data_IF_259120262693
#
_entry.id   IF_259120262693
#
_cell.length_a   1.000
_cell.length_b   1.000
_cell.length_c   1.000
_cell.angle_alpha   90.00
_cell.angle_beta   90.00
_cell.angle_gamma   90.00
#
_symmetry.space_group_name_H-M   'P 1'
#
loop_
_entity.id
_entity.type
_entity.pdbx_description
1 polymer ?
#
# COMPACT_ATOMS: atom_id res chain seq x y z
N UNK A 1 28.34 -14.58 -56.17
CA UNK A 1 26.82 -13.73 -54.93
C UNK A 1 27.25 -14.38 -54.13
N UNK A 2 27.71 -14.09 -53.00
CA UNK A 2 28.06 -13.92 -51.63
C UNK A 2 26.92 -13.47 -51.18
N UNK A 3 26.47 -14.63 -50.39
CA UNK A 3 25.01 -14.09 -49.63
C UNK A 3 25.62 -13.42 -48.35
N UNK A 4 24.81 -12.55 -48.56
CA UNK A 4 25.78 -11.82 -46.81
C UNK A 4 24.62 -12.33 -45.70
N UNK A 5 25.35 -12.92 -44.52
CA UNK A 5 24.70 -13.53 -43.32
C UNK A 5 24.84 -12.60 -42.29
N UNK A 6 23.18 -11.82 -42.24
CA UNK A 6 23.06 -11.52 -41.28
C UNK A 6 23.70 -11.97 -39.39
N UNK A 7 24.21 -11.82 -38.89
CA UNK A 7 24.16 -11.82 -37.16
C UNK A 7 23.16 -11.23 -36.37
N UNK A 8 22.12 -11.80 -36.16
CA UNK A 8 21.40 -11.32 -35.52
C UNK A 8 21.79 -11.47 -34.02
N UNK A 9 22.14 -10.14 -32.99
CA UNK A 9 22.06 -9.96 -32.02
C UNK A 9 21.08 -10.46 -30.93
N UNK A 10 21.36 -11.67 -30.02
CA UNK A 10 20.27 -12.36 -29.31
C UNK A 10 20.25 -11.30 -28.00
N UNK A 11 19.11 -10.71 -28.11
CA UNK A 11 18.54 -9.58 -27.00
C UNK A 11 18.13 -10.29 -26.23
N UNK A 12 17.78 -9.86 -24.71
CA UNK A 12 16.90 -10.73 -24.22
C UNK A 12 16.07 -10.02 -24.13
N UNK A 13 14.80 -11.28 -24.10
CA UNK A 13 12.92 -11.06 -23.43
C UNK A 13 12.68 -10.54 -22.88
N UNK A 14 11.74 -9.54 -23.14
CA UNK A 14 11.06 -8.62 -22.11
C UNK A 14 10.57 -9.38 -20.94
N UNK A 15 10.09 -9.23 -19.93
CA UNK A 15 9.84 -9.60 -18.87
C UNK A 15 8.29 -9.46 -19.01
N UNK A 16 7.64 -10.71 -18.55
CA UNK A 16 5.98 -10.36 -18.75
C UNK A 16 4.99 -9.05 -18.86
N UNK A 17 5.70 -8.84 -17.16
CA UNK A 17 5.09 -7.66 -16.78
C UNK A 17 5.53 -6.14 -18.01
N UNK A 18 6.84 -6.33 -18.24
CA UNK A 18 6.95 -5.08 -18.88
C UNK A 18 6.55 -5.20 -20.54
N UNK A 19 6.07 -6.61 -20.79
CA UNK A 19 5.55 -6.93 -22.05
C UNK A 19 3.58 -6.56 -22.08
N UNK A 20 2.94 -6.79 -21.00
CA UNK A 20 1.44 -6.18 -20.32
C UNK A 20 2.01 -4.95 -20.34
N UNK A 21 2.94 -4.09 -19.78
CA UNK A 21 3.00 -2.54 -19.63
C UNK A 21 2.23 -1.96 -21.17
N UNK A 22 3.53 -2.54 -22.02
CA UNK A 22 3.17 -2.02 -23.39
C UNK A 22 2.24 -2.27 -24.04
N UNK A 23 1.27 -3.49 -23.89
CA UNK A 23 0.17 -3.46 -24.53
C UNK A 23 -0.42 -2.34 -23.72
N UNK A 24 -0.72 -2.39 -22.48
CA UNK A 24 -1.39 -1.32 -21.84
C UNK A 24 -1.45 -0.27 -22.36
N UNK A 25 -0.01 0.34 -22.76
CA UNK A 25 0.57 1.77 -23.02
C UNK A 25 -0.12 2.21 -24.41
N UNK A 26 0.01 0.95 -25.27
CA UNK A 26 -0.11 0.94 -26.63
C UNK A 26 -2.09 0.64 -27.01
N UNK A 27 -2.11 -0.44 -26.75
CA UNK A 27 -3.77 -0.14 -27.07
C UNK A 27 -4.78 0.33 -25.94
N UNK A 28 -4.58 0.52 -24.70
CA UNK A 28 -5.33 1.26 -23.65
C UNK A 28 -5.50 -0.06 -22.91
N UNK A 29 -5.72 -1.38 -23.42
CA UNK A 29 -6.30 -2.64 -22.37
C UNK A 29 -5.04 -3.92 -22.68
N UNK A 30 -5.20 -4.84 -21.87
CA UNK A 30 -4.74 -5.82 -22.01
C UNK A 30 -5.42 -7.02 -22.30
N UNK A 31 -3.97 -7.44 -23.98
CA UNK A 31 -4.55 -8.75 -24.40
C UNK A 31 -4.00 -9.60 -24.32
N UNK A 32 -2.75 -10.01 -23.52
CA UNK A 32 -2.12 -11.04 -23.45
C UNK A 32 -2.54 -12.08 -21.90
N UNK A 33 -2.96 -11.19 -20.97
CA UNK A 33 -3.46 -11.19 -19.86
C UNK A 33 -3.58 -10.43 -18.63
N UNK A 34 -3.81 -10.13 -17.73
CA UNK A 34 -4.16 -9.79 -16.88
C UNK A 34 -3.18 -9.47 -16.06
N UNK A 35 -2.51 -8.63 -15.08
CA UNK A 35 -1.39 -8.42 -14.21
C UNK A 35 -1.74 -9.01 -13.32
N UNK A 36 -2.81 -9.14 -12.61
CA UNK A 36 -3.21 -9.63 -11.23
C UNK A 36 -3.80 -11.04 -11.31
N UNK A 37 -3.85 -11.92 -12.86
CA UNK A 37 -3.73 -12.89 -12.74
C UNK A 37 -3.38 -13.95 -11.33
N UNK A 38 -1.82 -13.24 -11.76
CA UNK A 38 -1.31 -14.63 -10.65
C UNK A 38 -1.42 -14.24 -9.20
N UNK A 39 -1.70 -13.14 -8.83
CA UNK A 39 -1.92 -12.77 -7.87
C UNK A 39 -3.15 -13.33 -7.05
N UNK A 40 -4.25 -14.16 -8.11
CA UNK A 40 -5.71 -13.92 -7.51
C UNK A 40 -5.59 -15.03 -6.72
N UNK A 41 -4.85 -16.38 -6.16
CA UNK A 41 -4.87 -17.22 -4.67
C UNK A 41 -5.13 -15.95 -3.96
N UNK A 42 -3.68 -14.77 -3.75
CA UNK A 42 -3.82 -13.82 -2.75
C UNK A 42 -4.88 -12.77 -2.79
N UNK A 43 -5.43 -12.40 -3.36
CA UNK A 43 -6.51 -11.49 -3.58
C UNK A 43 -7.79 -12.39 -2.75
N UNK A 44 -7.87 -13.23 -3.32
CA UNK A 44 -9.10 -14.00 -3.05
C UNK A 44 -9.11 -14.37 -1.27
N UNK A 45 -7.70 -14.78 -0.67
CA UNK A 45 -7.41 -14.95 0.41
C UNK A 45 -7.51 -13.57 1.30
N UNK A 46 -7.00 -12.62 0.90
CA UNK A 46 -7.29 -11.09 1.51
C UNK A 46 -7.99 -10.33 1.37
N UNK A 47 -8.65 -10.00 0.12
CA UNK A 47 -9.46 -9.24 0.06
C UNK A 47 -11.21 -9.92 0.02
N UNK A 48 -12.18 -9.13 0.84
CA UNK A 48 -13.66 -9.77 0.94
C UNK A 48 -14.58 -8.87 -0.31
N UNK A 49 -14.25 -8.15 -0.74
CA UNK A 49 -14.91 -7.72 -1.73
C UNK A 49 -14.10 -7.35 -2.95
N UNK A 50 -14.75 -7.13 -4.04
CA UNK A 50 -14.30 -6.83 -5.64
C UNK A 50 -15.57 -5.80 -6.45
N UNK A 51 -14.87 -4.94 -7.43
CA UNK A 51 -15.24 -4.12 -7.83
C UNK A 51 -16.79 -4.40 -8.45
N UNK A 52 -17.20 -5.95 -9.26
CA UNK A 52 -18.60 -6.23 -9.38
C UNK A 52 -19.95 -6.08 -8.36
N UNK A 53 -19.17 -6.75 -6.85
CA UNK A 53 -19.87 -6.75 -6.04
C UNK A 53 -20.47 -5.29 -5.30
N UNK A 54 -19.44 -4.45 -5.67
CA UNK A 54 -19.62 -2.94 -5.20
C UNK A 54 -20.24 -2.29 -6.02
N UNK A 55 -20.29 -2.58 -7.29
CA UNK A 55 -21.02 -1.95 -8.09
C UNK A 55 -22.74 -2.37 -8.42
N UNK A 56 -22.61 -4.02 -8.02
CA UNK A 56 -24.16 -4.54 -7.96
C UNK A 56 -24.92 -3.96 -6.46
N UNK A 57 -24.27 -3.73 -5.64
CA UNK A 57 -24.41 -3.03 -4.29
C UNK A 57 -25.31 -1.79 -4.56
N UNK A 58 -24.07 -0.83 -5.50
CA UNK A 58 -24.18 0.55 -5.85
C UNK A 58 -25.90 0.64 -6.53
N UNK A 59 -26.31 -0.07 -7.80
CA UNK A 59 -27.60 -0.52 -8.41
C UNK A 59 -29.00 -0.79 -7.37
N UNK A 60 -28.99 -1.16 -6.21
CA UNK A 60 -29.99 -1.81 -5.73
C UNK A 60 -30.33 -0.51 -5.07
N UNK A 61 -29.24 0.22 -4.72
CA UNK A 61 -29.50 1.41 -3.80
C UNK A 61 -30.39 2.54 -4.61
N UNK A 62 -29.97 2.68 -5.90
CA UNK A 62 -30.94 3.23 -6.90
C UNK A 62 -31.99 3.05 -7.31
N UNK A 63 -32.39 1.38 -7.57
CA UNK A 63 -33.69 0.80 -7.29
C UNK A 63 -34.29 0.79 -6.31
N UNK A 64 -34.20 1.71 -5.11
CA UNK A 64 -35.07 0.62 -3.83
C UNK A 64 -36.46 1.88 -4.18
N UNK A 65 -36.27 2.66 -5.05
CA UNK A 65 -37.74 3.56 -5.16
C UNK A 65 -38.58 2.77 -6.74
N UNK A 66 -37.98 1.84 -7.39
CA UNK A 66 -39.57 1.38 -8.17
C UNK A 66 -39.60 -0.32 -8.00
N UNK A 67 -40.92 -0.13 -7.55
CA UNK A 67 -41.69 -1.64 -7.20
C UNK A 67 -41.36 -2.83 -7.58
N UNK A 68 -40.36 -3.18 -8.42
CA UNK A 68 -40.71 -3.79 -9.22
C UNK A 68 -38.64 -4.90 -9.12
N UNK A 69 -39.10 -5.46 -7.76
CA UNK A 69 -37.26 -5.95 -7.74
C UNK A 69 -38.32 -8.11 -7.26
N UNK A 70 -38.13 -8.39 -8.51
CA UNK A 70 -38.47 -10.13 -8.10
C UNK A 70 -37.67 -10.41 -7.08
N UNK A 71 -38.22 -11.66 -6.47
CA UNK A 71 -38.01 -12.19 -5.18
C UNK A 71 -36.62 -13.41 -5.60
N UNK A 72 -36.71 -13.92 -6.80
CA UNK A 72 -35.81 -14.31 -7.35
C UNK A 72 -34.40 -13.78 -7.41
N UNK A 73 -33.94 -12.75 -7.95
CA UNK A 73 -32.87 -12.20 -7.90
C UNK A 73 -32.38 -11.81 -6.49
N UNK A 74 -33.06 -11.91 -6.02
CA UNK A 74 -32.27 -11.79 -4.13
C UNK A 74 -31.89 -12.81 -3.35
N UNK A 75 -32.15 -14.13 -4.46
CA UNK A 75 -31.99 -15.10 -3.60
C UNK A 75 -30.36 -15.62 -3.84
N UNK A 76 -29.98 -15.56 -4.52
CA UNK A 76 -28.34 -15.83 -5.26
C UNK A 76 -27.66 -14.95 -4.92
N UNK A 77 -27.81 -13.53 -3.83
CA UNK A 77 -26.66 -12.57 -3.26
C UNK A 77 -26.30 -12.59 -2.48
N UNK A 78 -24.60 -13.15 -2.35
CA UNK A 78 -23.57 -13.46 -1.46
C UNK A 78 -23.74 -11.62 -0.69
N UNK A 79 -23.86 -12.04 0.13
CA UNK A 79 -23.72 -10.42 1.20
C UNK A 79 -23.92 -9.25 0.35
N UNK A 80 -25.35 -8.63 0.85
CA UNK A 80 -25.41 -7.52 0.63
C UNK A 80 -24.50 -5.89 0.98
N UNK A 81 -23.80 -5.69 0.43
CA UNK A 81 -22.41 -4.60 0.70
C UNK A 81 -23.27 -3.66 1.10
N UNK A 82 -22.79 -2.93 2.55
CA UNK A 82 -23.48 -1.64 2.62
C UNK A 82 -22.78 -0.47 2.92
N UNK A 83 -23.80 0.90 2.52
CA UNK A 83 -22.88 2.59 2.85
C UNK A 83 -22.35 2.69 3.92
N UNK A 84 -21.05 2.58 3.70
CA UNK A 84 -19.82 2.73 5.24
C UNK A 84 -19.70 1.67 5.86
N UNK A 85 -19.80 0.44 5.30
CA UNK A 85 -19.14 -1.26 5.72
C UNK A 85 -17.90 -0.57 5.37
N UNK A 86 -16.78 -1.26 6.47
CA UNK A 86 -15.55 -1.52 6.01
C UNK A 86 -15.57 -3.04 5.10
N UNK A 87 -14.34 -2.52 4.42
CA UNK A 87 -14.12 -3.36 3.27
C UNK A 87 -12.59 -3.78 2.87
N UNK A 88 -12.03 -4.65 3.01
CA UNK A 88 -10.48 -5.37 2.05
C UNK A 88 -11.03 -5.13 0.40
N UNK A 89 -9.76 -4.27 0.27
CA UNK A 89 -10.49 -4.43 -1.70
C UNK A 89 -9.04 -4.56 -2.04
N UNK A 90 -8.40 -5.43 -3.09
CA UNK A 90 -7.59 -5.55 -4.00
C UNK A 90 -7.34 -5.35 -5.21
N UNK A 91 -6.42 -4.79 -5.91
CA UNK A 91 -6.25 -4.53 -7.21
C UNK A 91 -4.95 -3.51 -7.60
N UNK A 92 -4.99 -3.41 -8.97
CA UNK A 92 -3.60 -2.71 -9.13
C UNK A 92 -3.82 -1.07 -9.83
N UNK A 93 -2.84 -0.11 -9.11
CA UNK A 93 -2.99 1.28 -9.10
C UNK A 93 -2.64 1.73 -11.04
N UNK A 94 -3.46 2.21 -11.08
CA UNK A 94 -3.88 2.83 -12.56
C UNK A 94 -4.05 3.56 -12.59
N UNK A 95 -3.88 4.89 -11.70
CA UNK A 95 -3.84 6.10 -12.16
C UNK A 95 -4.30 6.54 -10.19
N UNK A 96 -3.01 7.97 -9.97
CA UNK A 96 -3.26 8.73 -8.90
C UNK A 96 -3.32 10.06 -9.08
N UNK A 97 -4.87 10.84 -8.50
CA UNK A 97 -4.64 12.05 -9.01
C UNK A 97 -4.38 12.69 -7.36
N UNK A 98 -3.30 13.90 -7.44
CA UNK A 98 -3.28 14.45 -5.84
C UNK A 98 -3.88 15.75 -5.71
N UNK A 99 -4.66 15.91 -4.83
CA UNK A 99 -5.22 17.50 -4.29
C UNK A 99 -5.02 17.81 -3.16
N UNK A 100 -5.20 19.33 -3.00
CA UNK A 100 -5.19 19.67 -1.43
C UNK A 100 -6.48 20.16 -1.17
N UNK A 101 -7.11 19.85 0.10
CA UNK A 101 -7.93 20.06 0.68
C UNK A 101 -7.80 22.06 0.98
N UNK A 102 -9.13 22.70 1.10
CA UNK A 102 -9.72 23.80 1.17
C UNK A 102 -9.11 24.17 2.90
N UNK A 103 -8.55 23.16 3.84
CA UNK A 103 -7.27 23.35 4.89
C UNK A 103 -5.97 23.71 4.23
N UNK A 104 -5.28 23.37 3.35
CA UNK A 104 -4.37 22.75 2.39
C UNK A 104 -3.72 21.54 2.81
N UNK A 105 -4.11 20.29 3.33
CA UNK A 105 -4.31 19.30 3.72
C UNK A 105 -4.12 18.33 2.13
N UNK A 106 -3.16 17.53 2.29
CA UNK A 106 -2.70 16.60 0.81
C UNK A 106 -3.82 15.81 0.63
N UNK A 107 -4.84 15.37 0.11
CA UNK A 107 -5.28 14.36 -0.34
C UNK A 107 -4.52 13.54 -1.57
N UNK A 108 -5.18 11.98 -2.00
CA UNK A 108 -5.45 11.68 -3.45
C UNK A 108 -6.15 11.06 -3.68
N UNK A 109 -6.65 10.83 -5.01
CA UNK A 109 -7.95 10.02 -5.57
C UNK A 109 -6.98 8.95 -6.45
N UNK A 110 -7.15 7.36 -5.46
CA UNK A 110 -6.41 6.48 -6.24
C UNK A 110 -7.44 5.92 -6.97
N UNK A 111 -7.39 5.47 -8.16
CA UNK A 111 -8.10 4.65 -9.16
C UNK A 111 -7.39 3.41 -9.43
N UNK A 112 -8.07 2.45 -8.93
CA UNK A 112 -7.53 0.66 -8.16
C UNK A 112 -8.46 -0.25 -9.50
N UNK A 113 -8.12 -0.67 -10.46
CA UNK A 113 -8.40 -2.23 -11.26
C UNK A 113 -8.07 -3.60 -10.81
N UNK A 114 -9.19 -3.90 -10.48
CA UNK A 114 -9.22 -5.22 -10.21
C UNK A 114 -9.61 -6.24 -11.51
N UNK A 115 -9.69 -7.29 -11.68
CA UNK A 115 -10.15 -8.33 -12.36
C UNK A 115 -11.84 -7.88 -13.19
N UNK A 116 -12.86 -7.32 -12.72
CA UNK A 116 -14.00 -7.45 -12.90
C UNK A 116 -13.83 -5.62 -13.35
N UNK A 117 -13.17 -4.83 -13.16
CA UNK A 117 -13.32 -3.51 -13.49
C UNK A 117 -12.02 -2.68 -11.84
N UNK A 118 -12.56 -0.93 -12.10
CA UNK A 118 -12.35 -0.30 -11.59
C UNK A 118 -12.92 0.48 -10.81
N UNK A 119 -12.66 1.22 -9.49
CA UNK A 119 -13.10 1.97 -8.17
C UNK A 119 -11.99 2.90 -7.80
N UNK A 120 -12.68 4.11 -7.16
CA UNK A 120 -12.08 5.09 -6.78
C UNK A 120 -12.11 5.16 -5.50
N UNK A 121 -10.43 4.91 -4.60
CA UNK A 121 -10.11 5.29 -3.57
C UNK A 121 -9.76 6.60 -3.16
N UNK A 122 -10.34 6.94 -2.08
CA UNK A 122 -10.16 8.68 -1.25
C UNK A 122 -9.50 8.33 -0.62
N UNK A 123 -8.13 8.76 -0.25
CA UNK A 123 -7.01 8.68 0.42
C UNK A 123 -6.74 9.94 1.11
N UNK A 124 -7.57 10.28 2.19
CA UNK A 124 -7.06 11.58 3.05
C UNK A 124 -5.95 11.72 3.41
N UNK A 125 -5.37 13.12 4.01
CA UNK A 125 -4.11 13.37 4.83
C UNK A 125 -3.39 11.74 5.36
N UNK A 126 -4.12 11.71 6.50
CA UNK A 126 -3.56 10.76 7.46
C UNK A 126 -3.62 9.44 6.89
N UNK A 127 -4.18 8.95 5.90
CA UNK A 127 -3.61 7.69 5.47
C UNK A 127 -2.65 7.94 4.37
N UNK A 128 -2.83 9.32 3.65
CA UNK A 128 -1.95 9.62 2.58
C UNK A 128 -0.54 9.25 3.07
N UNK A 129 -0.12 9.94 4.20
CA UNK A 129 1.24 10.29 5.03
C UNK A 129 1.83 8.51 5.56
N UNK A 130 0.96 7.85 5.73
CA UNK A 130 1.32 6.55 6.19
C UNK A 130 1.48 5.65 4.96
N UNK A 131 0.74 5.75 3.15
CA UNK A 131 0.83 5.13 2.63
C UNK A 131 1.39 5.50 1.41
N UNK A 132 1.66 6.42 1.56
CA UNK A 132 2.39 7.43 0.03
C UNK A 132 3.45 6.49 -0.78
N UNK A 133 4.49 5.76 -0.50
CA UNK A 133 4.91 4.87 -0.90
C UNK A 133 4.46 3.71 -1.36
N UNK A 134 3.02 3.34 -1.09
CA UNK A 134 2.50 2.70 -1.69
C UNK A 134 1.80 2.98 -3.44
N UNK A 135 1.71 4.56 -3.35
CA UNK A 135 0.92 5.09 -4.26
C UNK A 135 1.62 5.50 -5.28
N UNK A 136 1.94 4.36 -6.22
CA UNK A 136 3.03 4.14 -7.13
C UNK A 136 1.83 3.47 -8.28
N UNK A 137 2.29 4.09 -10.11
CA UNK A 137 1.39 3.09 -10.65
C UNK A 137 1.69 1.79 -10.97
N UNK A 138 0.52 1.06 -11.25
CA UNK A 138 0.67 -0.03 -11.71
C UNK A 138 1.85 -1.32 -10.20
N UNK A 139 1.33 -0.67 -8.79
CA UNK A 139 1.69 -1.10 -7.86
C UNK A 139 0.69 -2.09 -7.41
N UNK A 140 0.34 -3.03 -6.68
CA UNK A 140 -0.65 -4.08 -6.51
C UNK A 140 -0.71 -3.71 -4.96
N UNK A 141 -1.47 -3.33 -4.80
CA UNK A 141 -2.26 -2.90 -3.20
C UNK A 141 -3.71 -3.67 -2.58
N UNK A 142 -3.58 -3.51 -1.40
CA UNK A 142 -4.92 -3.96 -0.36
C UNK A 142 -4.89 -3.07 0.17
N UNK A 143 -6.42 -2.69 -0.01
CA UNK A 143 -7.27 -1.11 0.90
C UNK A 143 -7.68 -1.43 1.82
N UNK A 144 -7.57 -1.45 2.84
CA UNK A 144 -8.89 -1.50 3.94
C UNK A 144 -9.23 -0.17 4.09
N UNK A 145 -10.98 -0.26 4.00
CA UNK A 145 -11.14 1.41 3.87
C UNK A 145 -13.25 0.74 4.20
N UNK A 146 -13.58 2.27 4.33
CA UNK A 146 -15.11 2.39 4.07
C UNK A 146 -15.60 2.46 2.85
N UNK A 147 -16.52 1.67 2.60
CA UNK A 147 -17.40 1.88 1.21
C UNK A 147 -18.10 2.90 1.49
N UNK A 148 -18.45 3.45 0.57
CA UNK A 148 -19.30 4.80 0.26
C UNK A 148 -20.21 4.18 -1.10
N UNK A 149 -21.11 4.19 -0.97
CA UNK A 149 -22.64 4.39 -1.83
C UNK A 149 -23.42 5.40 -1.57
N UNK A 150 -23.61 5.95 -2.84
CA UNK A 150 -24.20 7.40 -2.90
C UNK A 150 -25.28 7.28 -4.13
N UNK A 151 -26.29 7.20 -4.14
CA UNK A 151 -27.29 7.38 -5.26
C UNK A 151 -26.70 8.20 -5.94
N UNK A 152 -26.87 7.87 -7.58
CA UNK A 152 -26.32 8.44 -8.99
C UNK A 152 -24.71 8.58 -8.77
N UNK A 153 -24.41 7.88 -7.76
CA UNK A 153 -22.49 7.92 -7.80
C UNK A 153 -22.04 6.91 -7.74
N UNK A 154 -20.82 6.57 -8.79
CA UNK A 154 -19.97 5.39 -8.73
C UNK A 154 -19.78 4.89 -7.26
N UNK A 155 -19.54 3.89 -6.92
CA UNK A 155 -18.90 3.14 -5.68
C UNK A 155 -17.48 3.67 -5.49
N UNK A 156 -17.46 4.04 -4.12
CA UNK A 156 -15.73 4.57 -3.96
C UNK A 156 -15.55 3.39 -2.53
N UNK A 157 -14.08 4.12 -2.65
CA UNK A 157 -13.54 3.42 -0.97
C UNK A 157 -13.08 4.58 -0.24
N UNK A 158 -13.28 4.86 0.91
CA UNK A 158 -12.50 6.05 1.69
C UNK A 158 -11.43 4.68 2.79
N UNK A 159 -10.57 5.29 1.95
CA UNK A 159 -9.15 4.37 2.33
C UNK A 159 -8.95 4.92 4.25
N UNK A 160 -8.69 4.01 4.70
CA UNK A 160 -7.88 3.57 6.26
C UNK A 160 -6.00 3.42 5.88
N UNK A 161 -6.34 1.77 5.37
CA UNK A 161 -4.57 2.28 5.00
C UNK A 161 -4.40 1.39 4.02
N UNK A 162 -3.17 1.36 3.13
CA UNK A 162 -3.37 0.38 1.69
C UNK A 162 -1.63 0.31 1.79
N UNK A 163 -1.81 -1.32 1.45
CA UNK A 163 -0.36 -1.54 1.64
C UNK A 163 -0.08 -2.77 0.36
N UNK A 164 0.90 -3.02 -0.22
CA UNK A 164 1.41 -3.53 -0.66
C UNK A 164 0.86 -4.83 -1.16
N UNK A 165 0.33 -5.94 -1.61
CA UNK A 165 0.14 -7.23 -1.75
C UNK A 165 0.77 -8.27 -1.10
N UNK A 166 1.58 -8.00 -1.97
CA UNK A 166 3.39 -9.02 -1.80
C UNK A 166 3.63 -8.94 0.03
N UNK A 167 3.84 -7.68 -0.13
CA UNK A 167 4.38 -7.43 1.92
C UNK A 167 3.22 -8.24 2.68
N UNK A 168 2.20 -7.99 2.70
CA UNK A 168 0.89 -8.78 3.49
C UNK A 168 0.70 -10.08 3.21
N UNK A 169 1.33 -10.64 2.04
CA UNK A 169 1.01 -12.12 2.21
C UNK A 169 2.57 -12.71 2.74
N UNK A 170 4.07 -11.86 3.02
CA UNK A 170 5.29 -12.52 3.21
C UNK A 170 4.70 -12.13 5.20
N UNK A 171 3.88 -10.81 5.32
CA UNK A 171 3.83 -10.49 6.78
C UNK A 171 2.37 -10.71 7.37
N UNK A 172 1.63 -12.04 7.56
CA UNK A 172 0.24 -11.75 7.71
C UNK A 172 -0.22 -11.72 9.34
N UNK A 173 1.07 -11.33 10.29
CA UNK A 173 0.74 -10.76 11.36
C UNK A 173 0.47 -9.33 11.44
N UNK A 174 0.62 -8.20 10.39
CA UNK A 174 0.49 -6.47 10.74
C UNK A 174 -1.25 -6.79 10.22
N UNK A 175 -1.94 -7.59 10.25
CA UNK A 175 -3.13 -7.55 9.69
C UNK A 175 -4.25 -7.26 11.01
N UNK A 176 -3.84 -7.39 12.19
CA UNK A 176 -4.43 -7.52 13.28
C UNK A 176 -4.82 -5.89 14.14
N UNK A 177 -5.51 -5.23 13.06
CA UNK A 177 -5.95 -4.20 13.84
C UNK A 177 -7.82 -4.21 14.34
N UNK A 178 -7.37 -4.42 15.57
CA UNK A 178 -8.51 -4.70 16.48
C UNK A 178 -9.79 -3.72 16.39
N UNK A 179 -10.82 -4.07 15.47
CA UNK A 179 -11.79 -3.13 15.82
C UNK A 179 -12.51 -3.16 17.16
N UNK A 180 -12.36 -2.02 17.71
CA UNK A 180 -12.84 -1.05 19.00
C UNK A 180 -13.62 -0.52 18.31
N UNK A 181 -15.02 -0.57 18.68
CA UNK A 181 -16.23 0.38 18.53
C UNK A 181 -16.19 1.18 19.30
N UNK A 182 -16.25 2.51 18.99
CA UNK A 182 -17.28 3.53 19.69
C UNK A 182 -17.25 3.86 21.01
N UNK A 183 -15.69 4.74 21.23
CA UNK A 183 -16.67 6.00 21.89
C UNK A 183 -15.19 7.02 22.53
N UNK A 184 -15.10 8.26 22.18
CA UNK A 184 -14.07 8.84 22.29
C UNK A 184 -13.48 9.04 23.63
N UNK A 185 -12.23 8.18 23.03
CA UNK A 185 -10.84 8.88 23.93
C UNK A 185 -9.24 8.66 23.37
N UNK A 186 -8.66 9.66 22.60
CA UNK A 186 -7.30 9.42 21.76
C UNK A 186 -6.60 8.59 22.51
N UNK A 187 -6.58 7.36 22.07
CA UNK A 187 -5.27 6.06 22.41
C UNK A 187 -4.51 6.02 21.29
N UNK A 188 -3.70 6.71 21.26
CA UNK A 188 -2.49 6.73 20.18
C UNK A 188 -2.21 4.96 19.97
N UNK A 189 -2.70 4.81 18.71
CA UNK A 189 -2.57 3.45 18.58
C UNK A 189 -0.85 3.28 18.32
N UNK A 190 -0.55 2.02 18.94
CA UNK A 190 0.92 1.97 18.78
C UNK A 190 1.12 1.06 17.45
N UNK A 191 1.16 1.39 16.54
CA UNK A 191 2.17 0.59 15.27
C UNK A 191 3.26 0.20 15.93
N UNK A 192 3.75 -1.14 15.72
CA UNK A 192 4.66 -1.67 16.57
C UNK A 192 5.44 -1.79 15.03
N UNK A 193 6.90 -0.35 15.16
CA UNK A 193 7.62 0.19 14.75
C UNK A 193 8.53 -1.00 14.67
N UNK A 194 9.48 -1.40 13.71
CA UNK A 194 10.20 -1.80 13.50
C UNK A 194 11.27 -1.07 14.77
N UNK A 195 12.27 -1.80 15.60
CA UNK A 195 13.32 -1.37 16.36
C UNK A 195 14.72 -1.27 15.66
N UNK A 196 15.37 -0.19 15.69
CA UNK A 196 16.97 -0.15 15.10
C UNK A 196 17.66 0.21 16.33
N UNK A 197 17.95 -0.84 17.15
CA UNK A 197 19.45 -0.43 18.30
C UNK A 197 20.79 -0.31 17.50
N UNK A 198 21.27 1.07 18.08
CA UNK A 198 22.30 1.17 17.71
C UNK A 198 23.14 1.63 18.95
N UNK A 199 24.22 0.61 19.16
CA UNK A 199 24.78 0.68 20.20
C UNK A 199 26.12 1.61 20.28
N UNK A 200 26.37 2.47 20.67
CA UNK A 200 27.32 3.64 20.74
C UNK A 200 28.29 3.28 21.97
N UNK A 201 28.46 2.50 22.68
CA UNK A 201 29.38 2.51 23.78
C UNK A 201 30.83 2.86 23.93
N UNK A 202 31.25 1.90 22.46
CA UNK A 202 32.52 2.26 22.13
C UNK A 202 32.96 2.94 20.67
N UNK A 203 31.97 3.61 20.20
CA UNK A 203 32.15 4.85 19.25
C UNK A 203 33.54 6.17 20.31
N UNK A 204 34.34 6.11 19.17
CA UNK A 204 34.70 7.68 19.14
C UNK A 204 34.05 9.04 18.99
N UNK A 205 34.40 9.88 19.79
CA UNK A 205 33.78 10.98 19.05
C UNK A 205 33.06 11.85 17.97
N UNK A 206 34.42 11.31 16.74
CA UNK A 206 34.42 11.60 15.29
C UNK A 206 33.07 10.57 14.79
N UNK A 207 33.29 9.40 15.30
CA UNK A 207 31.90 8.35 14.69
C UNK A 207 30.79 8.93 15.34
N UNK A 208 30.53 9.28 16.46
CA UNK A 208 29.16 10.06 16.97
C UNK A 208 28.64 10.89 16.20
N UNK A 209 29.69 11.70 16.09
CA UNK A 209 29.56 12.88 15.12
C UNK A 209 29.14 12.99 13.67
N UNK A 210 29.90 11.71 13.17
CA UNK A 210 28.92 11.30 12.07
C UNK A 210 27.82 10.56 11.97
N UNK A 211 27.48 9.55 13.00
CA UNK A 211 26.02 9.13 13.10
C UNK A 211 25.29 10.34 13.59
N UNK A 212 25.26 11.18 14.05
CA UNK A 212 24.31 12.40 14.48
C UNK A 212 24.20 13.37 12.63
N UNK A 213 25.23 13.15 12.09
CA UNK A 213 24.93 13.98 10.78
C UNK A 213 24.20 13.25 9.65
N UNK A 214 24.41 11.76 10.24
CA UNK A 214 23.81 10.66 9.13
C UNK A 214 22.03 10.84 9.55
N UNK A 215 21.66 10.42 10.78
CA UNK A 215 20.76 10.24 11.43
C UNK A 215 19.66 11.79 10.94
N UNK A 216 20.48 12.59 11.18
CA UNK A 216 19.91 14.15 10.81
C UNK A 216 19.70 14.17 9.15
N UNK A 217 20.44 13.69 8.45
CA UNK A 217 20.67 13.69 7.50
C UNK A 217 19.47 12.81 6.42
N UNK A 218 19.19 11.80 6.84
CA UNK A 218 18.22 10.63 6.93
C UNK A 218 16.75 11.00 7.11
N UNK A 219 16.45 11.91 8.38
CA UNK A 219 15.21 12.20 9.17
C UNK A 219 14.11 13.13 8.20
N UNK A 220 13.23 12.22 7.75
CA UNK A 220 12.14 12.98 7.01
C UNK A 220 10.52 12.34 7.96
N UNK A 221 9.65 12.94 7.41
CA UNK A 221 8.20 12.88 7.47
C UNK A 221 7.93 11.46 7.60
N UNK A 222 8.91 10.40 7.15
CA UNK A 222 8.07 9.30 7.10
C UNK A 222 9.60 8.56 7.83
N UNK A 223 9.03 7.60 8.81
CA UNK A 223 9.42 6.80 9.98
C UNK A 223 8.80 5.33 9.81
N UNK A 224 9.27 4.29 9.26
CA UNK A 224 9.02 3.32 9.14
C UNK A 224 9.63 2.49 10.41
N UNK A 225 10.97 2.89 11.02
CA UNK A 225 11.39 2.70 11.96
C UNK A 225 11.85 3.48 13.50
N UNK A 226 11.80 2.88 14.55
CA UNK A 226 12.24 3.58 15.81
C UNK A 226 13.58 3.48 15.84
N UNK A 227 14.87 4.64 16.26
CA UNK A 227 15.89 4.46 16.64
C UNK A 227 16.13 4.14 18.08
N UNK A 228 16.39 3.24 18.38
CA UNK A 228 16.76 3.42 19.91
C UNK A 228 18.68 3.18 20.02
N UNK A 229 19.08 4.70 20.81
CA UNK A 229 20.71 4.23 21.00
C UNK A 229 20.86 3.63 21.99
N UNK A 230 22.01 3.13 22.26
CA UNK A 230 22.31 2.37 23.61
C UNK A 230 23.72 2.70 24.01
N UNK A 231 23.65 3.27 25.16
CA UNK A 231 25.20 3.83 25.59
C UNK A 231 25.44 3.14 26.82
N UNK A 232 26.18 2.10 26.75
CA UNK A 232 26.35 1.10 28.14
C UNK A 232 25.05 0.67 28.54
N UNK A 233 24.59 1.06 29.88
CA UNK A 233 23.53 0.69 30.36
C UNK A 233 22.37 1.68 29.89
N UNK A 234 22.17 2.56 29.40
CA UNK A 234 21.22 3.44 28.91
C UNK A 234 20.89 3.21 27.35
N UNK A 235 19.38 3.00 27.62
CA UNK A 235 18.33 3.04 25.80
C UNK A 235 18.06 4.41 26.34
N UNK A 236 18.29 5.11 25.05
CA UNK A 236 17.56 6.46 24.53
C UNK A 236 16.66 6.33 23.57
N UNK A 237 15.74 6.96 23.31
CA UNK A 237 15.01 7.09 22.23
C UNK A 237 15.46 8.25 21.07
N UNK A 238 15.88 7.71 19.47
CA UNK A 238 16.34 9.01 19.21
C UNK A 238 15.43 9.92 17.79
N UNK A 239 14.21 9.10 17.94
CA UNK A 239 13.06 9.28 16.89
C UNK A 239 13.07 8.03 15.81
N UNK A 240 11.97 8.50 14.81
CA UNK A 240 11.94 7.56 14.04
C UNK A 240 13.12 7.51 12.61
N UNK A 241 13.31 6.81 11.54
CA UNK A 241 13.71 6.71 10.42
C UNK A 241 13.51 5.67 9.22
N UNK A 242 13.02 6.54 8.77
CA UNK A 242 13.03 5.33 7.44
C UNK A 242 14.21 4.68 7.10
N UNK A 243 14.53 3.29 7.18
CA UNK A 243 15.29 2.63 6.78
C UNK A 243 15.14 1.59 6.18
N UNK A 244 15.97 2.13 4.55
CA UNK A 244 16.19 1.31 3.68
C UNK A 244 17.34 0.26 3.79
N UNK A 245 17.61 -0.42 3.03
CA UNK A 245 18.92 -1.52 3.01
C UNK A 245 20.31 -0.70 3.37
N UNK A 246 20.13 0.57 1.86
CA UNK A 246 21.08 1.21 1.73
C UNK A 246 21.78 2.54 3.45
N UNK A 247 20.34 2.34 3.53
CA UNK A 247 20.74 3.36 4.67
C UNK A 247 21.15 2.76 6.47
N UNK A 248 20.75 1.47 6.21
CA UNK A 248 21.41 0.76 6.94
C UNK A 248 22.61 0.49 7.05
N UNK A 249 23.20 0.12 5.92
CA UNK A 249 24.66 -0.21 5.30
C UNK A 249 25.26 1.08 6.18
N UNK A 250 24.89 2.14 5.28
CA UNK A 250 25.81 3.17 5.57
C UNK A 250 25.84 3.72 7.32
N UNK A 251 24.54 3.30 8.42
CA UNK A 251 24.61 3.32 9.64
C UNK A 251 25.80 2.42 9.99
N UNK A 252 25.74 1.06 9.13
CA UNK A 252 26.54 0.14 9.54
C UNK A 252 28.01 0.68 9.84
N UNK A 253 28.49 1.05 8.56
CA UNK A 253 29.89 1.57 8.22
C UNK A 253 30.07 2.64 9.16
N UNK A 254 29.40 3.31 9.61
CA UNK A 254 29.98 4.46 10.68
C UNK A 254 30.04 3.82 12.01
N UNK A 255 28.89 2.85 13.09
CA UNK A 255 29.08 2.35 14.01
C UNK A 255 29.55 0.93 14.15
N UNK A 256 29.79 -0.27 12.99
CA UNK A 256 29.68 -1.32 13.19
C UNK A 256 28.72 -2.35 12.93
N UNK A 257 28.53 -3.05 11.89
CA UNK A 257 27.33 -4.45 11.78
C UNK A 257 26.76 -4.50 13.11
N UNK A 258 27.88 -5.03 13.96
CA UNK A 258 27.21 -5.74 15.07
C UNK A 258 26.68 -4.33 15.87
N UNK A 259 26.64 -3.39 15.94
CA UNK A 259 26.16 -2.43 16.53
C UNK A 259 25.08 -1.74 15.89
N UNK A 260 24.23 -1.64 14.72
CA UNK A 260 23.28 -1.87 14.27
C UNK A 260 22.39 -3.11 13.92
N UNK A 261 21.08 -3.14 14.56
CA UNK A 261 20.84 -4.78 14.66
C UNK A 261 19.30 -3.80 14.68
N UNK A 262 18.22 -4.53 14.00
CA UNK A 262 17.19 -4.69 14.33
C UNK A 262 16.68 -5.72 16.01
N UNK A 263 15.86 -5.19 16.80
CA UNK A 263 14.87 -5.99 17.46
C UNK A 263 14.31 -7.21 17.07
N UNK A 264 14.65 -8.07 17.19
CA UNK A 264 13.77 -9.38 16.80
C UNK A 264 12.42 -9.86 17.63
#
# INVERSE_FOLDING_TARGET
MEKLKYKYTTLKEYSDQELLSMEKEMLGIYVSGHPLEKYRELIEKFADVNTLQMRDASELVSTENEEDVSPEKLAGRVQQLKDGQFVKYAGIITGIKKKYTKNNKLMAFVTIEDLYGSVDVIVFENCYNQCSNELIDENIVLVEGRLSIREDEAPSIIARTIRNLEDVANNPSSTNISVNNENGANQAVKISKKRLNINITNLDEAQKDRLRGALKFFNGDRNNTQIEIINGEKIAPAGGLFVTPEILEEIQEIVGIENAVFEK
#
